data_IF_494026582579
#
_entry.id   IF_494026582579
#
_cell.length_a   1.000
_cell.length_b   1.000
_cell.length_c   1.000
_cell.angle_alpha   90.00
_cell.angle_beta   90.00
_cell.angle_gamma   90.00
#
_symmetry.space_group_name_H-M   'P 1'
#
loop_
_entity.id
_entity.type
_entity.pdbx_description
1 polymer ?
#
# COMPACT_ATOMS: atom_id res chain seq x y z
N UNK A 1 10.09 6.73 2.35
CA UNK A 1 10.17 6.72 0.50
C UNK A 1 9.98 8.33 -0.32
N UNK A 2 10.74 9.09 -0.76
CA UNK A 2 10.14 9.69 -1.90
C UNK A 2 9.45 9.15 -2.90
N UNK A 3 8.00 9.25 -3.29
CA UNK A 3 7.55 8.84 -4.16
C UNK A 3 7.81 9.91 -5.55
N UNK A 4 8.73 10.00 -6.10
CA UNK A 4 8.68 10.34 -7.51
C UNK A 4 8.09 9.96 -8.72
N UNK A 5 7.27 10.41 -9.75
CA UNK A 5 6.97 9.69 -10.90
C UNK A 5 8.59 8.95 -11.42
N UNK A 6 9.51 9.58 -11.17
CA UNK A 6 10.14 8.88 -11.91
C UNK A 6 11.53 7.51 -11.05
N UNK A 7 11.11 7.54 -10.26
CA UNK A 7 11.20 6.36 -9.36
C UNK A 7 9.84 5.56 -9.72
N UNK A 8 9.01 5.53 -9.83
CA UNK A 8 8.32 4.96 -9.80
C UNK A 8 8.23 4.18 -11.43
N UNK A 9 8.11 5.06 -12.30
CA UNK A 9 8.48 4.72 -13.85
C UNK A 9 9.75 3.90 -13.29
N UNK A 10 10.59 3.87 -13.58
CA UNK A 10 12.06 2.96 -12.67
C UNK A 10 11.84 1.85 -12.39
N UNK A 11 11.21 1.54 -10.85
CA UNK A 11 10.45 0.07 -10.55
C UNK A 11 9.57 -0.06 -11.67
N UNK A 12 8.41 0.54 -12.32
CA UNK A 12 7.62 -0.81 -13.13
C UNK A 12 8.47 -1.39 -14.14
N UNK A 13 9.15 -0.33 -14.84
CA UNK A 13 10.59 -1.43 -15.76
C UNK A 13 11.57 -2.54 -15.05
N UNK A 14 11.41 -2.36 -13.89
CA UNK A 14 12.51 -3.68 -13.19
C UNK A 14 11.26 -4.74 -12.96
N UNK A 15 10.61 -4.97 -13.26
CA UNK A 15 9.63 -5.81 -12.58
C UNK A 15 9.01 -5.78 -11.19
N UNK A 16 8.96 -4.95 -10.82
CA UNK A 16 8.73 -4.58 -9.76
C UNK A 16 9.45 -5.05 -8.77
N UNK A 17 10.70 -5.15 -8.82
CA UNK A 17 11.53 -5.61 -7.52
C UNK A 17 12.25 -4.30 -7.08
N UNK A 18 12.07 -4.55 -5.77
CA UNK A 18 12.81 -3.60 -4.49
C UNK A 18 11.98 -2.77 -3.98
N UNK A 19 10.09 -3.05 -4.26
CA UNK A 19 9.23 -2.75 -3.61
C UNK A 19 9.15 -2.83 -2.28
N UNK A 20 9.87 -2.11 -0.94
CA UNK A 20 9.37 -2.40 -0.01
C UNK A 20 7.83 -2.50 0.20
N UNK A 21 7.76 -3.46 1.63
CA UNK A 21 6.01 -3.52 1.90
C UNK A 21 5.42 -2.06 2.03
N UNK A 22 4.39 -1.18 1.41
CA UNK A 22 3.73 -0.43 1.26
C UNK A 22 2.99 0.25 2.52
N UNK A 23 2.55 -0.95 3.05
CA UNK A 23 1.73 -0.62 4.21
C UNK A 23 1.78 -1.48 5.50
N UNK A 24 1.63 -0.93 6.28
CA UNK A 24 2.23 -1.19 7.81
C UNK A 24 0.80 -2.13 8.14
N UNK A 25 1.97 -3.64 8.64
CA UNK A 25 0.57 -4.74 9.49
C UNK A 25 0.73 -4.53 10.68
N UNK A 26 0.05 -3.63 11.10
CA UNK A 26 -0.28 -3.10 12.57
C UNK A 26 -1.36 -4.42 13.41
N UNK A 27 -1.11 -4.63 14.57
CA UNK A 27 -1.94 -5.42 15.45
C UNK A 27 -3.35 -4.80 15.50
N UNK A 28 -4.47 -5.36 15.39
CA UNK A 28 -5.81 -5.31 15.00
C UNK A 28 -6.34 -3.87 16.48
N UNK A 29 -6.97 -3.00 16.29
CA UNK A 29 -7.27 -2.12 17.67
C UNK A 29 -8.41 -2.97 18.31
N UNK A 30 -8.68 -2.49 19.33
CA UNK A 30 -10.36 -3.43 20.12
C UNK A 30 -11.40 -2.41 19.86
N UNK A 31 -11.67 -1.46 19.27
CA UNK A 31 -12.77 -0.55 18.44
C UNK A 31 -12.08 -0.01 17.31
N UNK A 32 -13.38 0.09 16.42
CA UNK A 32 -13.11 0.65 15.05
C UNK A 32 -14.75 1.55 15.27
N UNK A 33 -14.86 2.59 14.56
CA UNK A 33 -15.50 3.85 14.31
C UNK A 33 -16.16 3.03 13.10
N UNK A 34 -15.56 2.08 11.95
CA UNK A 34 -15.49 1.85 10.69
C UNK A 34 -15.26 0.56 10.23
N UNK A 35 -15.41 -0.80 10.15
CA UNK A 35 -15.12 -1.20 9.50
C UNK A 35 -14.99 -1.76 7.85
N UNK A 36 -14.08 -1.71 7.48
CA UNK A 36 -13.98 -2.06 5.72
C UNK A 36 -13.95 -3.51 5.54
N UNK A 37 -14.70 -4.16 5.00
CA UNK A 37 -14.57 -6.04 4.87
C UNK A 37 -14.43 -5.68 3.10
N UNK A 38 -13.23 -5.91 2.76
CA UNK A 38 -12.74 -6.13 1.44
C UNK A 38 -11.89 -4.95 0.96
N UNK A 39 -10.52 -4.95 1.02
CA UNK A 39 -10.01 -3.68 0.62
C UNK A 39 -9.62 -4.01 -1.08
N UNK A 40 -10.81 -4.27 -1.81
CA UNK A 40 -10.42 -3.84 -3.50
C UNK A 40 -11.09 -2.48 -3.90
N UNK A 41 -11.32 -1.87 -4.73
CA UNK A 41 -11.40 -0.16 -5.50
C UNK A 41 -12.52 0.44 -4.99
N UNK A 42 -13.32 -0.47 -4.57
CA UNK A 42 -14.70 -0.12 -3.97
C UNK A 42 -14.64 0.50 -2.66
N UNK A 43 -13.88 -0.26 -1.47
CA UNK A 43 -13.55 0.01 -0.63
C UNK A 43 -12.48 0.72 0.08
N UNK A 44 -11.89 1.38 -0.84
CA UNK A 44 -10.74 2.36 -0.22
C UNK A 44 -11.49 3.77 -1.29
#
# INVERSE_FOLDING_TARGET
MRYSLFSIARHALNSHKGWTEAWKKPPLQKQYDVVIIGGGGHGL
#
